data_IF_172128233143
#
_entry.id   IF_172128233143
#
_cell.length_a   1.000
_cell.length_b   1.000
_cell.length_c   1.000
_cell.angle_alpha   90.00
_cell.angle_beta   90.00
_cell.angle_gamma   90.00
#
_symmetry.space_group_name_H-M   'P 1'
#
loop_
_entity.id
_entity.type
_entity.pdbx_description
1 polymer ?
#
# COMPACT_ATOMS: atom_id res chain seq x y z
N UNK A 1 12.23 4.07 -9.67
CA UNK A 1 10.96 3.28 -10.24
C UNK A 1 9.93 4.61 -9.70
N UNK A 2 9.13 5.20 -10.44
CA UNK A 2 8.36 6.14 -10.11
C UNK A 2 6.90 5.41 -9.79
N UNK A 3 6.40 5.86 -8.30
CA UNK A 3 4.91 5.30 -7.92
C UNK A 3 3.83 6.50 -7.95
N UNK A 4 3.18 6.28 -8.08
CA UNK A 4 1.78 7.24 -8.19
C UNK A 4 0.40 6.36 -7.62
N UNK A 5 -0.17 7.01 -6.70
CA UNK A 5 -1.52 6.64 -6.17
C UNK A 5 -2.55 7.41 -6.51
N UNK A 6 -3.64 7.32 -6.54
CA UNK A 6 -4.86 8.82 -6.68
C UNK A 6 -5.42 8.46 -5.54
N UNK A 7 -5.41 9.41 -4.42
CA UNK A 7 -6.39 9.25 -3.03
C UNK A 7 -6.39 11.36 -3.33
N UNK A 8 -7.68 11.20 -3.40
CA UNK A 8 -8.01 12.86 -2.61
C UNK A 8 -8.33 13.46 -1.62
N UNK A 9 -9.10 12.46 -0.50
CA UNK A 9 -8.73 12.52 0.79
C UNK A 9 -8.20 12.07 1.59
N UNK A 10 -6.72 11.71 1.21
CA UNK A 10 -4.97 10.90 1.98
C UNK A 10 -4.84 12.13 2.59
N UNK A 11 -4.34 12.13 3.81
CA UNK A 11 -3.54 13.08 4.39
C UNK A 11 -1.91 12.52 4.58
N UNK A 12 -1.61 11.66 3.99
CA UNK A 12 -0.13 11.14 3.99
C UNK A 12 -0.50 9.30 2.80
N UNK A 13 0.27 9.29 2.25
CA UNK A 13 0.67 7.95 1.50
C UNK A 13 2.10 7.23 1.80
N UNK A 14 2.80 6.11 2.42
CA UNK A 14 3.35 5.52 2.50
C UNK A 14 3.47 4.45 1.17
N UNK A 15 4.61 4.11 0.66
CA UNK A 15 5.28 3.49 -0.03
C UNK A 15 5.69 1.88 0.64
N UNK A 16 5.13 1.19 0.97
CA UNK A 16 5.88 0.02 1.70
C UNK A 16 6.62 -0.82 0.80
N UNK A 17 7.97 -1.23 0.87
CA UNK A 17 8.40 -2.12 0.37
C UNK A 17 9.31 -3.05 1.07
N UNK A 18 8.94 -4.46 1.01
CA UNK A 18 9.75 -5.90 0.96
C UNK A 18 10.98 -6.22 0.68
N UNK A 19 12.03 -6.57 1.69
CA UNK A 19 12.91 -7.38 1.52
C UNK A 19 12.32 -9.22 1.17
N UNK A 20 13.07 -9.81 0.72
CA UNK A 20 13.04 -11.03 0.41
C UNK A 20 12.86 -12.15 2.09
N UNK A 21 13.20 -11.47 2.97
CA UNK A 21 12.69 -12.13 4.51
C UNK A 21 11.42 -11.30 5.08
N UNK A 22 10.84 -10.46 4.01
CA UNK A 22 9.61 -9.99 4.69
C UNK A 22 9.29 -8.70 5.63
N UNK A 23 10.51 -8.06 5.67
CA UNK A 23 10.87 -7.23 6.44
C UNK A 23 10.30 -6.14 5.84
N UNK A 24 9.35 -4.96 6.10
CA UNK A 24 9.14 -3.91 5.51
C UNK A 24 9.78 -2.72 5.98
N UNK A 25 10.10 -1.84 4.67
CA UNK A 25 10.34 -0.42 4.69
C UNK A 25 9.22 0.56 4.66
N UNK A 26 9.43 1.51 5.09
CA UNK A 26 8.25 2.57 4.82
C UNK A 26 8.85 4.22 4.20
N UNK A 27 8.57 4.50 3.02
CA UNK A 27 8.96 5.46 2.80
C UNK A 27 7.82 6.76 2.07
N UNK A 28 7.44 7.84 2.83
CA UNK A 28 6.10 8.80 2.36
C UNK A 28 6.49 9.15 1.27
N UNK A 29 5.55 9.27 0.56
CA UNK A 29 5.42 9.90 -1.01
C UNK A 29 5.32 11.39 -0.70
N UNK A 30 6.45 12.13 -1.34
CA UNK A 30 6.39 13.28 -0.85
C UNK A 30 5.76 14.33 -1.64
N UNK A 31 5.33 14.01 -3.08
CA UNK A 31 4.58 14.99 -3.39
C UNK A 31 3.35 14.29 -4.11
N UNK A 32 2.33 15.71 -4.44
CA UNK A 32 0.91 15.23 -4.39
C UNK A 32 0.74 16.92 -5.65
N UNK A 33 0.08 16.27 -7.04
CA UNK A 33 -0.25 17.17 -7.69
C UNK A 33 -1.86 16.75 -8.26
N UNK A 34 -2.70 17.57 -7.94
CA UNK A 34 -4.03 17.21 -7.79
C UNK A 34 -4.16 16.22 -6.56
N UNK A 35 -4.91 15.56 -6.77
CA UNK A 35 -4.95 14.33 -6.21
C UNK A 35 -4.30 13.00 -6.38
N UNK A 36 -3.11 12.85 -7.12
CA UNK A 36 -2.09 12.04 -7.28
C UNK A 36 -1.07 12.42 -6.29
N UNK A 37 -0.81 11.19 -5.32
CA UNK A 37 0.19 10.96 -4.82
C UNK A 37 1.33 10.46 -5.90
N UNK A 38 2.73 11.10 -5.43
CA UNK A 38 3.71 10.38 -6.03
C UNK A 38 5.28 10.86 -5.66
N UNK A 39 6.06 10.32 -5.89
CA UNK A 39 7.41 9.72 -5.45
C UNK A 39 8.19 8.63 -6.23
N UNK A 40 9.78 8.89 -6.09
CA UNK A 40 10.65 8.07 -7.02
C UNK A 40 11.44 6.99 -5.86
N UNK A 41 11.90 6.35 -6.08
CA UNK A 41 12.66 5.40 -5.51
C UNK A 41 13.60 4.72 -6.34
N UNK A 42 15.20 4.52 -6.53
CA UNK A 42 16.13 4.79 -6.82
C UNK A 42 16.60 3.36 -7.10
N UNK A 43 16.48 2.96 -5.70
CA UNK A 43 16.62 1.47 -5.40
C UNK A 43 15.42 0.15 -6.14
N UNK A 44 14.71 0.47 -6.50
CA UNK A 44 13.83 -0.62 -7.38
C UNK A 44 14.73 -1.30 -8.44
N UNK A 45 15.25 -2.44 -7.95
CA UNK A 45 15.34 -3.16 -8.47
C UNK A 45 14.07 -4.68 -8.76
N UNK A 46 14.85 -5.67 -10.06
CA UNK A 46 13.74 -7.01 -9.94
C UNK A 46 13.62 -7.69 -8.75
N UNK A 47 12.49 -8.28 -8.71
CA UNK A 47 12.14 -8.86 -7.03
C UNK A 47 11.36 -8.02 -6.36
N UNK A 48 11.50 -6.54 -6.35
CA UNK A 48 10.82 -5.50 -5.66
C UNK A 48 9.39 -5.80 -5.51
N UNK A 49 9.13 -5.77 -4.15
CA UNK A 49 7.73 -6.58 -3.62
C UNK A 49 7.68 -5.02 -2.65
N UNK A 50 5.86 -4.45 -3.12
CA UNK A 50 5.37 -3.68 -2.68
C UNK A 50 3.88 -3.22 -2.43
N UNK A 51 3.66 -2.80 -1.42
CA UNK A 51 2.26 -1.89 -1.73
C UNK A 51 1.87 -0.51 -0.75
N UNK A 52 0.98 0.02 -0.67
CA UNK A 52 0.49 1.43 0.09
C UNK A 52 0.33 1.20 1.59
N UNK A 53 0.69 2.04 2.22
CA UNK A 53 -0.51 2.46 3.42
C UNK A 53 -0.99 3.94 3.56
N UNK A 54 -2.15 4.03 3.42
CA UNK A 54 -2.67 5.45 3.04
C UNK A 54 -4.18 5.57 4.33
N UNK A 55 -3.32 7.04 5.06
CA UNK A 55 -3.60 7.73 5.81
C UNK A 55 -4.62 8.70 5.60
N UNK A 56 -5.14 8.96 6.70
CA UNK A 56 -6.62 9.80 6.52
C UNK A 56 -7.85 9.77 7.70
N UNK A 57 -8.79 10.20 7.21
CA UNK A 57 -9.89 10.03 8.37
C UNK A 57 -10.37 8.51 8.63
N UNK A 58 -10.81 8.74 9.67
CA UNK A 58 -12.01 7.12 9.78
C UNK A 58 -13.47 7.82 9.61
N UNK A 59 -14.15 7.98 9.28
CA UNK A 59 -14.99 8.35 9.62
C UNK A 59 -16.29 7.46 9.02
N UNK A 60 -16.73 6.38 9.27
CA UNK A 60 -17.60 5.73 8.37
C UNK A 60 -19.04 5.98 8.16
N UNK A 61 -19.27 7.04 8.89
CA UNK A 61 -20.91 7.75 8.31
C UNK A 61 -20.71 8.54 7.33
N UNK A 62 -19.61 8.85 6.82
CA UNK A 62 -19.11 10.09 5.94
C UNK A 62 -18.23 9.12 4.77
N UNK A 63 -18.25 7.59 4.92
CA UNK A 63 -17.74 6.83 4.14
C UNK A 63 -16.02 6.87 3.97
N UNK A 64 -15.45 7.58 5.07
CA UNK A 64 -13.57 7.51 4.66
C UNK A 64 -13.86 6.45 6.08
N UNK A 65 -12.95 5.46 5.16
CA UNK A 65 -12.25 4.12 5.65
C UNK A 65 -10.70 4.28 6.18
N UNK A 66 -10.41 5.11 6.14
CA UNK A 66 -8.67 4.93 5.70
C UNK A 66 -7.85 4.72 7.15
N UNK A 67 -7.33 3.40 7.21
CA UNK A 67 -6.53 2.57 7.56
C UNK A 67 -5.20 2.44 7.29
N UNK A 68 -4.09 2.95 7.90
CA UNK A 68 -2.68 2.76 7.14
C UNK A 68 -1.99 1.04 8.20
N UNK A 69 -2.97 -0.05 9.10
CA UNK A 69 -2.80 -1.21 9.59
C UNK A 69 -3.00 -2.00 7.89
N UNK A 70 -3.75 -1.51 7.02
CA UNK A 70 -3.86 -2.37 5.95
C UNK A 70 -3.01 -2.07 5.16
N UNK A 71 -2.19 -2.88 4.34
CA UNK A 71 -1.48 -2.85 3.47
C UNK A 71 -2.18 -3.46 2.12
N UNK A 72 -2.35 -2.01 1.26
CA UNK A 72 -3.06 -1.80 -0.03
C UNK A 72 -2.38 -2.29 -1.51
N UNK A 73 -2.92 -3.11 -2.32
CA UNK A 73 -2.56 -3.04 -3.50
C UNK A 73 -2.33 -1.96 -4.53
N UNK A 74 -1.52 -1.81 -4.92
CA UNK A 74 -1.95 -0.30 -6.26
C UNK A 74 -2.69 -0.67 -7.30
N UNK A 75 -3.55 -0.37 -7.41
CA UNK A 75 -4.90 -0.22 -8.48
C UNK A 75 -4.34 -0.27 -9.43
N UNK A 76 -3.58 0.00 -9.73
CA UNK A 76 -2.58 0.10 -11.21
C UNK A 76 -1.38 -1.04 -11.41
N UNK A 77 -1.57 -1.90 -10.59
CA UNK A 77 -0.37 -2.96 -10.50
C UNK A 77 -0.94 -3.91 -11.51
N UNK A 78 0.59 -4.32 -12.78
CA UNK A 78 0.06 -5.40 -13.31
C UNK A 78 0.54 -6.48 -13.16
N UNK A 79 1.42 -6.78 -12.15
CA UNK A 79 1.26 -8.25 -11.23
C UNK A 79 1.28 -8.24 -9.35
N UNK A 80 0.45 -9.21 -9.31
CA UNK A 80 0.38 -9.11 -7.68
C UNK A 80 0.79 -10.78 -7.27
N UNK A 81 1.66 -10.34 -6.53
CA UNK A 81 2.21 -12.24 -6.06
C UNK A 81 1.41 -12.32 -4.79
N UNK A 82 1.09 -13.39 -4.20
CA UNK A 82 0.78 -14.11 -2.97
C UNK A 82 -0.85 -14.61 -3.55
N UNK A 83 -1.08 -15.26 -2.34
CA UNK A 83 -2.44 -15.60 -2.53
C UNK A 83 -3.60 -14.63 -1.25
N UNK A 84 -4.40 -14.73 -1.66
CA UNK A 84 -5.64 -14.09 -0.79
C UNK A 84 -6.03 -15.07 0.13
N UNK A 85 -5.59 -15.42 1.82
CA UNK A 85 -6.43 -16.00 2.57
C UNK A 85 -7.27 -15.32 3.17
N UNK A 86 -8.09 -16.05 3.96
CA UNK A 86 -9.50 -15.95 4.75
C UNK A 86 -9.00 -15.61 6.18
N UNK A 87 -8.25 -14.54 6.39
CA UNK A 87 -7.25 -13.77 6.86
C UNK A 87 -7.91 -12.55 8.12
N UNK A 88 -8.31 -12.92 8.99
CA UNK A 88 -9.11 -11.35 9.78
C UNK A 88 -8.51 -10.37 9.47
N UNK A 89 -6.87 -10.35 9.66
CA UNK A 89 -5.97 -9.37 9.64
C UNK A 89 -6.09 -8.07 8.20
N UNK A 90 -7.04 -9.10 7.34
CA UNK A 90 -7.18 -8.30 6.08
C UNK A 90 -8.71 -7.44 6.46
N UNK A 91 -9.09 -7.46 7.15
CA UNK A 91 -10.61 -6.64 7.36
C UNK A 91 -10.36 -5.30 8.14
N UNK A 92 -11.06 -4.48 7.19
CA UNK A 92 -10.89 -2.71 7.81
C UNK A 92 -11.63 -2.70 9.38
N UNK A 93 -12.16 -3.38 9.60
CA UNK A 93 -13.16 -3.10 11.11
C UNK A 93 -14.84 -2.43 9.97
N UNK A 94 -15.72 -2.67 10.63
CA UNK A 94 -17.04 -2.09 10.23
C UNK A 94 -17.04 -0.96 11.38
N UNK A 95 -17.65 -0.47 12.61
CA UNK A 95 -17.32 0.85 13.46
C UNK A 95 -16.28 1.41 13.44
N UNK A 96 -15.45 0.41 13.79
CA UNK A 96 -14.17 0.65 14.33
C UNK A 96 -12.49 0.65 13.33
N UNK A 97 -11.83 1.45 13.20
CA UNK A 97 -10.89 0.62 12.32
C UNK A 97 -10.26 -0.43 13.01
N UNK A 98 -9.62 -1.79 12.65
CA UNK A 98 -9.50 -2.84 12.77
C UNK A 98 -7.64 -2.18 13.22
N UNK A 99 -6.74 -2.33 14.22
CA UNK A 99 -5.81 -2.13 13.84
C UNK A 99 -4.26 -2.99 13.52
N UNK A 100 -4.69 -4.30 13.58
CA UNK A 100 -3.72 -5.71 13.37
C UNK A 100 -3.04 -5.38 11.51
N UNK A 101 -1.90 -5.44 11.95
CA UNK A 101 -1.45 -5.42 10.60
C UNK A 101 -1.26 -6.34 10.32
N UNK A 102 -1.68 -6.31 8.54
CA UNK A 102 -1.90 -7.12 7.31
C UNK A 102 -0.69 -7.45 6.28
N UNK A 103 0.18 -6.65 6.72
CA UNK A 103 1.25 -6.67 5.91
C UNK A 103 1.92 -8.24 5.69
N UNK A 104 1.81 -9.07 6.54
CA UNK A 104 2.50 -10.36 6.65
C UNK A 104 1.34 -11.69 6.06
N UNK A 105 0.20 -11.23 5.35
CA UNK A 105 -1.00 -11.90 5.05
C UNK A 105 -1.09 -11.28 3.90
N UNK A 106 -1.39 -9.91 3.91
CA UNK A 106 -1.46 -8.96 2.71
C UNK A 106 -0.77 -9.88 0.56
N UNK A 107 -1.22 -9.92 -0.03
CA UNK A 107 -0.48 -9.99 -1.56
C UNK A 107 0.26 -8.53 -1.56
N UNK A 108 1.32 -8.91 -1.90
CA UNK A 108 1.78 -7.57 -2.72
C UNK A 108 2.51 -7.37 -3.49
N UNK A 109 2.47 -6.36 -4.12
CA UNK A 109 3.21 -5.98 -5.92
C UNK A 109 4.11 -6.35 -6.21
N UNK A 110 4.57 -7.28 -7.04
CA UNK A 110 5.67 -7.61 -7.35
C UNK A 110 5.85 -6.50 -8.59
N UNK A 111 7.24 -5.20 -8.25
CA UNK A 111 7.94 -4.59 -9.05
C UNK A 111 8.37 -4.90 -10.25
N UNK A 112 7.92 -4.37 -11.70
CA UNK A 112 8.56 -5.18 -12.58
C UNK A 112 9.74 -4.48 -13.20
N UNK A 113 10.81 -4.94 -13.16
CA UNK A 113 11.94 -4.83 -14.27
C UNK A 113 11.70 -6.18 -14.72
N UNK A 114 11.20 -6.50 -16.45
CA UNK A 114 11.00 -7.42 -17.25
C UNK A 114 12.58 -7.92 -17.10
N UNK A 115 13.13 -9.08 -17.11
CA UNK A 115 14.16 -9.40 -17.46
C UNK A 115 13.71 -9.98 -19.22
N UNK A 116 14.53 -9.05 -19.60
CA UNK A 116 14.50 -9.70 -21.33
C UNK A 116 15.99 -9.80 -21.50
#
# INVERSE_FOLDING_TARGET
>A
MNFALFSAHAERVELCVFDEQGNEQRFDLPARSGDIWHGWLAAAGPGLRYGYRVHGPWDPAQGHRFNPAKLLIDPSAHRVEGDLPDDERLHGGMWQPDRRDSAAVAPKIAGGGSAL
#
